data_IF_065596874295
#
_entry.id   IF_065596874295
#
_cell.length_a   1.000
_cell.length_b   1.000
_cell.length_c   1.000
_cell.angle_alpha   90.00
_cell.angle_beta   90.00
_cell.angle_gamma   90.00
#
_symmetry.space_group_name_H-M   'P 1'
#
loop_
_entity.id
_entity.type
_entity.pdbx_description
1 polymer ?
#
# COMPACT_ATOMS: atom_id res chain seq x y z
N UNK A 1 32.89 27.26 53.65
CA UNK A 1 33.41 27.32 52.29
C UNK A 1 33.64 26.28 51.76
N UNK A 2 33.18 26.10 50.55
CA UNK A 2 33.46 24.89 49.57
C UNK A 2 34.55 24.70 48.72
N UNK A 3 34.96 24.10 48.33
CA UNK A 3 36.28 24.03 47.65
C UNK A 3 35.90 23.48 45.92
N UNK A 4 36.34 24.49 45.06
CA UNK A 4 36.05 24.68 43.76
C UNK A 4 36.66 23.77 43.09
N UNK A 5 35.92 22.49 42.59
CA UNK A 5 36.49 21.34 41.79
C UNK A 5 36.92 22.22 40.70
N UNK A 6 38.23 21.73 40.65
CA UNK A 6 38.79 22.39 39.13
C UNK A 6 39.08 21.06 38.30
N UNK A 7 38.35 21.01 37.17
CA UNK A 7 38.06 19.89 35.97
C UNK A 7 39.26 20.72 35.26
N UNK A 8 39.93 19.62 34.93
CA UNK A 8 40.71 19.94 34.33
C UNK A 8 40.76 19.82 32.14
N UNK A 9 41.94 21.06 31.95
CA UNK A 9 40.75 20.78 30.40
C UNK A 9 41.38 19.63 29.67
N UNK A 10 42.28 18.11 29.82
CA UNK A 10 41.85 17.56 28.84
C UNK A 10 40.47 16.01 29.62
N UNK A 11 40.23 16.46 30.20
CA UNK A 11 38.81 15.42 30.48
C UNK A 11 38.20 16.23 30.12
N UNK A 12 37.84 17.58 29.84
CA UNK A 12 36.82 18.78 29.10
C UNK A 12 36.61 18.03 27.70
N UNK A 13 38.26 17.98 27.24
CA UNK A 13 38.44 17.83 25.60
C UNK A 13 37.81 16.36 25.47
N UNK A 14 37.95 15.48 26.16
CA UNK A 14 37.81 14.08 25.70
C UNK A 14 36.27 13.74 26.17
N UNK A 15 35.75 14.60 26.68
CA UNK A 15 33.96 14.83 27.07
C UNK A 15 33.17 15.38 25.55
N UNK A 16 34.07 16.23 25.60
CA UNK A 16 33.28 17.37 24.12
C UNK A 16 33.69 16.10 22.52
N UNK A 17 34.65 15.20 22.47
CA UNK A 17 35.03 14.15 21.76
C UNK A 17 34.09 13.01 22.15
N UNK A 18 34.03 12.56 23.00
CA UNK A 18 32.85 11.11 23.38
C UNK A 18 31.22 11.95 23.18
N UNK A 19 31.01 13.21 22.90
CA UNK A 19 29.91 13.68 22.92
C UNK A 19 29.38 14.18 21.53
N UNK A 20 30.33 14.23 20.54
CA UNK A 20 30.80 14.80 18.88
C UNK A 20 30.61 13.00 18.10
N UNK A 21 30.65 11.86 18.78
CA UNK A 21 30.69 10.91 17.85
C UNK A 21 28.97 10.30 17.35
N UNK A 22 28.11 10.66 18.02
CA UNK A 22 26.74 10.26 17.74
C UNK A 22 26.15 11.30 16.47
N UNK A 23 26.83 11.30 15.27
CA UNK A 23 26.29 12.08 14.40
C UNK A 23 25.32 10.39 13.91
N UNK A 24 23.96 10.25 14.24
CA UNK A 24 23.09 9.47 14.30
C UNK A 24 22.85 9.26 12.60
N UNK A 25 23.87 8.16 11.96
CA UNK A 25 22.94 7.81 10.67
C UNK A 25 21.73 7.38 10.69
N UNK A 26 20.74 8.69 10.56
CA UNK A 26 19.62 8.34 10.13
C UNK A 26 19.61 7.32 8.52
N UNK A 27 19.34 5.95 8.59
CA UNK A 27 19.73 5.20 7.22
C UNK A 27 18.51 5.93 6.51
N UNK A 28 18.53 6.53 5.35
CA UNK A 28 17.19 6.96 4.74
C UNK A 28 16.13 5.94 4.37
N UNK A 29 14.96 5.88 4.57
CA UNK A 29 14.24 4.86 4.63
C UNK A 29 14.02 4.76 2.37
N UNK A 30 14.16 2.86 2.90
CA UNK A 30 14.49 2.48 1.16
C UNK A 30 13.16 2.62 0.58
N UNK A 31 13.23 2.82 -0.39
CA UNK A 31 12.18 2.58 -1.18
C UNK A 31 12.03 1.38 -1.67
N UNK A 32 10.50 0.24 -1.23
CA UNK A 32 10.41 -0.79 -2.34
C UNK A 32 9.83 -0.44 -3.27
N UNK A 33 8.72 -0.12 -3.52
CA UNK A 33 7.41 0.39 -4.20
C UNK A 33 6.87 2.16 -4.34
N UNK A 34 7.19 2.33 -5.42
CA UNK A 34 6.14 3.91 -5.82
C UNK A 34 5.52 3.81 -6.78
N UNK A 35 4.06 4.11 -6.38
CA UNK A 35 3.02 4.58 -7.72
C UNK A 35 2.78 5.96 -7.64
N UNK A 36 2.74 6.61 -8.73
CA UNK A 36 1.89 8.16 -9.54
C UNK A 36 0.19 7.81 -9.05
N UNK A 37 0.36 6.54 -9.73
CA UNK A 37 -1.43 5.59 -9.32
C UNK A 37 -1.54 4.75 -9.53
N UNK A 38 -2.86 4.32 -9.06
CA UNK A 38 -2.65 2.37 -8.91
C UNK A 38 -3.26 1.81 -10.47
N UNK A 39 -2.97 0.40 -10.96
CA UNK A 39 -2.87 -0.12 -11.65
C UNK A 39 -3.29 -1.80 -11.76
N UNK A 40 -3.98 -2.19 -11.91
CA UNK A 40 -4.62 -3.54 -12.03
C UNK A 40 -4.46 -4.62 -13.17
N UNK A 41 -3.77 -5.99 -12.16
CA UNK A 41 -4.06 -7.16 -13.62
C UNK A 41 -4.79 -7.90 -13.01
N UNK A 42 -5.73 -7.81 -13.23
CA UNK A 42 -7.38 -8.93 -13.01
C UNK A 42 -7.40 -9.69 -14.27
N UNK A 43 -6.89 -11.26 -14.00
CA UNK A 43 -7.04 -12.27 -15.00
C UNK A 43 -6.42 -11.72 -16.06
N UNK A 44 -4.76 -11.10 -16.34
CA UNK A 44 -4.18 -11.08 -17.02
C UNK A 44 -4.58 -10.22 -17.83
N UNK A 45 -5.68 -8.87 -17.88
CA UNK A 45 -6.23 -7.97 -18.56
C UNK A 45 -5.63 -6.56 -17.14
N UNK A 46 -4.64 -5.56 -18.68
CA UNK A 46 -4.48 -4.60 -17.62
C UNK A 46 -5.30 -3.73 -17.71
N UNK A 47 -5.49 -3.03 -16.01
CA UNK A 47 -6.24 -1.50 -16.12
C UNK A 47 -5.17 -0.55 -15.79
N UNK A 48 -4.81 -0.50 -16.96
CA UNK A 48 -3.21 1.06 -17.03
C UNK A 48 -4.48 2.73 -16.29
N UNK A 49 -5.24 2.80 -17.06
CA UNK A 49 -6.32 4.12 -16.97
C UNK A 49 -8.04 3.42 -16.76
N UNK A 50 -8.40 5.00 -16.55
CA UNK A 50 -9.79 4.74 -16.09
C UNK A 50 -10.59 4.18 -17.43
N UNK A 51 -11.08 2.89 -16.99
CA UNK A 51 -12.55 1.89 -17.50
C UNK A 51 -13.72 1.68 -17.30
N UNK A 52 -14.50 1.77 -18.25
CA UNK A 52 -15.97 1.89 -18.06
C UNK A 52 -16.30 0.86 -17.37
N UNK A 53 -15.98 -0.37 -18.28
CA UNK A 53 -16.27 -1.82 -18.12
C UNK A 53 -15.62 -2.57 -17.42
N UNK A 54 -16.02 -4.02 -16.81
CA UNK A 54 -14.77 -5.24 -16.80
C UNK A 54 -14.62 -5.41 -18.24
N UNK A 55 -13.01 -5.48 -18.21
CA UNK A 55 -12.58 -6.38 -19.64
C UNK A 55 -13.07 -8.10 -19.59
N UNK A 56 -13.73 -8.63 -20.54
CA UNK A 56 -13.68 -9.65 -20.97
C UNK A 56 -13.25 -10.06 -22.59
N UNK A 57 -12.78 -11.18 -22.45
CA UNK A 57 -12.47 -11.38 -24.37
C UNK A 57 -13.34 -11.50 -25.21
N UNK A 58 -14.76 -11.71 -24.79
CA UNK A 58 -15.87 -12.07 -25.60
C UNK A 58 -17.11 -10.28 -25.11
N UNK A 59 -16.79 -9.74 -24.45
CA UNK A 59 -17.73 -8.49 -24.72
C UNK A 59 -17.67 -7.65 -25.65
N UNK A 60 -18.81 -7.30 -26.13
CA UNK A 60 -18.84 -5.89 -26.92
C UNK A 60 -18.82 -4.58 -25.98
N UNK A 61 -18.69 -3.81 -26.06
CA UNK A 61 -18.45 -2.56 -25.61
C UNK A 61 -19.21 -1.54 -26.01
N UNK A 62 -20.03 -0.34 -25.41
CA UNK A 62 -20.34 0.25 -25.97
C UNK A 62 -19.23 2.06 -25.68
N UNK A 63 -18.96 3.00 -26.21
CA UNK A 63 -18.40 4.20 -25.76
C UNK A 63 -19.67 4.90 -25.37
N UNK A 64 -20.54 5.05 -24.01
CA UNK A 64 -21.18 5.59 -23.96
C UNK A 64 -20.35 6.88 -22.55
N UNK A 65 -20.88 8.05 -22.86
CA UNK A 65 -20.59 8.64 -21.21
C UNK A 65 -21.63 8.16 -19.74
N UNK A 66 -20.78 7.39 -18.74
CA UNK A 66 -21.00 6.84 -18.34
C UNK A 66 -21.31 7.44 -17.00
N UNK A 67 -22.07 7.62 -15.65
CA UNK A 67 -21.76 8.03 -14.28
C UNK A 67 -20.93 7.19 -13.83
N UNK A 68 -20.21 8.29 -12.28
CA UNK A 68 -18.48 7.82 -11.85
C UNK A 68 -19.29 6.23 -11.29
N UNK A 69 -20.58 6.08 -11.03
CA UNK A 69 -20.95 5.09 -9.94
C UNK A 69 -21.04 3.90 -10.99
N UNK A 70 -21.34 3.93 -12.23
CA UNK A 70 -21.26 2.69 -13.31
C UNK A 70 -19.38 2.30 -13.85
N UNK A 71 -19.00 2.88 -13.54
CA UNK A 71 -17.28 3.21 -14.01
C UNK A 71 -16.98 1.94 -13.45
N UNK A 72 -16.50 1.14 -14.16
CA UNK A 72 -15.78 -0.21 -13.02
C UNK A 72 -14.05 0.11 -12.78
N UNK A 73 -13.50 1.01 -13.41
CA UNK A 73 -12.47 1.76 -12.48
C UNK A 73 -11.69 2.46 -12.65
N UNK A 74 -11.33 3.85 -11.87
CA UNK A 74 -11.58 4.95 -11.86
C UNK A 74 -10.34 5.36 -10.79
N UNK A 75 -9.09 5.45 -11.85
CA UNK A 75 -7.77 5.25 -11.25
C UNK A 75 -7.56 6.36 -10.31
N UNK A 76 -7.71 7.90 -10.37
CA UNK A 76 -7.90 8.35 -9.05
C UNK A 76 -8.39 8.38 -7.99
N UNK A 77 -9.47 7.21 -7.97
CA UNK A 77 -10.43 6.95 -6.65
C UNK A 77 -9.61 5.93 -6.15
N UNK A 78 -8.65 5.28 -6.24
CA UNK A 78 -7.98 3.78 -5.89
C UNK A 78 -6.81 4.53 -5.07
N UNK A 79 -6.92 4.76 -3.48
CA UNK A 79 -6.30 5.06 -2.11
C UNK A 79 -5.43 3.73 -1.62
N UNK A 80 -4.48 3.18 -1.73
CA UNK A 80 -3.99 2.13 -1.14
C UNK A 80 -4.08 2.38 0.50
N UNK A 81 -4.31 1.91 1.44
CA UNK A 81 -4.61 2.69 3.28
C UNK A 81 -4.09 1.45 3.66
N UNK A 82 -3.99 0.33 3.71
CA UNK A 82 -3.19 -0.99 4.47
C UNK A 82 -1.95 -1.75 3.91
N UNK A 83 -1.19 -2.46 3.92
CA UNK A 83 0.06 -2.86 3.46
C UNK A 83 0.18 -3.85 5.07
N UNK A 84 0.74 -5.15 4.65
CA UNK A 84 1.21 -6.08 5.32
C UNK A 84 1.85 -7.28 4.06
N UNK A 85 3.22 -7.07 4.75
CA UNK A 85 4.59 -8.35 4.38
C UNK A 85 4.21 -9.35 4.31
N UNK A 86 4.24 -10.91 3.93
CA UNK A 86 4.35 -11.49 4.07
C UNK A 86 4.94 -12.65 2.39
N UNK A 87 6.11 -13.78 2.93
CA UNK A 87 6.65 -13.96 1.95
C UNK A 87 7.38 -13.29 0.79
N UNK A 88 7.12 -13.47 -0.34
CA UNK A 88 7.18 -12.67 -1.66
C UNK A 88 6.41 -11.46 -1.88
N UNK A 89 5.82 -11.45 -1.12
CA UNK A 89 3.77 -10.81 -1.38
C UNK A 89 3.81 -9.21 -0.75
N UNK A 90 3.50 -8.69 -0.84
CA UNK A 90 3.04 -7.41 -0.33
C UNK A 90 1.19 -7.07 -0.39
N UNK A 91 0.91 -7.79 0.25
CA UNK A 91 -0.84 -7.23 0.50
C UNK A 91 -1.08 -6.17 0.35
N UNK A 92 -1.97 -5.34 -0.28
CA UNK A 92 -2.09 -3.86 -0.26
C UNK A 92 -3.97 -3.78 -0.25
N UNK A 93 -3.93 -3.06 0.38
CA UNK A 93 -5.61 -3.13 0.68
C UNK A 93 -6.37 -1.60 0.34
N UNK A 94 -7.29 -1.51 -0.76
CA UNK A 94 -7.91 -0.59 -1.29
C UNK A 94 -9.29 -0.38 -0.88
N UNK A 95 -10.33 0.46 0.07
CA UNK A 95 -11.60 0.65 0.82
C UNK A 95 -12.20 1.20 -0.16
N UNK A 96 -13.32 0.61 -0.48
CA UNK A 96 -14.09 1.06 -1.45
C UNK A 96 -14.90 2.42 -0.77
N UNK A 97 -14.50 3.68 -0.86
CA UNK A 97 -14.56 4.61 -0.37
C UNK A 97 -14.96 5.96 -1.65
N UNK A 98 -15.02 5.44 -2.92
CA UNK A 98 -15.36 6.21 -4.20
C UNK A 98 -15.66 4.84 -5.06
N UNK A 99 -16.69 5.33 -5.86
CA UNK A 99 -16.46 4.43 -7.26
C UNK A 99 -15.56 3.77 -8.07
N UNK A 100 -15.46 3.25 -8.59
CA UNK A 100 -14.46 2.54 -9.72
C UNK A 100 -13.13 1.65 -8.73
N UNK A 101 -13.74 0.97 -8.21
CA UNK A 101 -12.51 0.52 -7.22
C UNK A 101 -12.98 -1.21 -7.65
N UNK A 102 -11.50 -1.40 -8.62
CA UNK A 102 -12.20 -3.05 -8.87
C UNK A 102 -12.04 -4.02 -7.78
N UNK A 103 -11.09 -4.50 -6.67
CA UNK A 103 -10.47 -5.24 -5.86
C UNK A 103 -10.04 -4.09 -4.93
N UNK A 104 -10.55 -4.83 -3.27
CA UNK A 104 -10.31 -4.20 -2.12
C UNK A 104 -9.01 -4.67 -1.48
N UNK A 105 -9.15 -6.00 -1.94
CA UNK A 105 -7.81 -6.58 -1.31
C UNK A 105 -7.40 -7.33 -2.59
N UNK A 106 -5.71 -6.89 -2.19
CA UNK A 106 -4.84 -7.36 -3.53
C UNK A 106 -3.77 -7.97 -2.70
N UNK A 107 -2.70 -8.19 -3.62
CA UNK A 107 -0.99 -8.13 -3.27
C UNK A 107 -0.40 -7.49 -4.80
N UNK A 108 1.20 -7.61 -4.23
CA UNK A 108 2.23 -7.30 -5.22
C UNK A 108 2.80 -8.39 -4.51
N UNK A 109 4.12 -8.85 -5.95
CA UNK A 109 5.18 -9.65 -5.99
C UNK A 109 6.66 -8.37 -5.28
N UNK A 110 7.40 -9.03 -3.86
CA UNK A 110 8.50 -8.54 -3.75
C UNK A 110 9.84 -8.73 -5.07
N UNK A 111 10.57 -7.68 -5.26
CA UNK A 111 11.43 -7.77 -6.80
C UNK A 111 11.10 -7.75 -7.75
N UNK A 112 9.60 -7.28 -7.86
CA UNK A 112 8.78 -7.09 -9.00
C UNK A 112 9.21 -5.20 -9.68
N UNK A 113 8.37 -4.71 -10.63
CA UNK A 113 8.98 -3.68 -11.24
C UNK A 113 8.90 -2.25 -10.10
N UNK A 114 9.16 -1.32 -10.18
CA UNK A 114 9.25 -0.44 -9.25
C UNK A 114 7.89 0.35 -8.96
N UNK A 115 6.67 0.17 -9.99
CA UNK A 115 5.56 0.44 -9.92
C UNK A 115 4.62 -0.17 -10.08
N UNK A 116 4.52 -1.83 -9.73
CA UNK A 116 3.92 -2.90 -9.99
C UNK A 116 1.98 -2.91 -9.73
N UNK A 117 1.79 -3.52 -10.99
CA UNK A 117 -0.03 -3.85 -11.11
C UNK A 117 -0.46 -4.62 -9.68
N UNK A 118 -1.77 -3.96 -9.03
CA UNK A 118 -2.33 -5.18 -7.85
C UNK A 118 -2.99 -5.89 -8.96
N UNK A 119 -2.81 -7.16 -8.14
CA UNK A 119 -3.54 -8.34 -8.21
C UNK A 119 -4.47 -8.55 -6.95
N UNK A 120 -5.78 -8.70 -7.19
CA UNK A 120 -7.22 -9.65 -6.75
C UNK A 120 -6.35 -10.33 -5.94
N UNK A 121 -6.75 -10.58 -4.28
CA UNK A 121 -6.23 -11.83 -3.35
C UNK A 121 -7.67 -12.31 -2.89
N UNK A 122 -8.16 -13.54 -2.67
CA UNK A 122 -6.98 -14.70 -3.20
C UNK A 122 -6.95 -14.89 -4.35
N UNK A 123 -7.97 -14.49 -5.62
CA UNK A 123 -8.33 -14.43 -6.86
C UNK A 123 -9.41 -13.72 -7.20
N UNK A 124 -9.15 -13.22 -8.48
CA UNK A 124 -10.23 -12.20 -8.89
C UNK A 124 -12.18 -13.08 -8.83
N UNK A 125 -11.89 -13.97 -8.33
CA UNK A 125 -13.30 -14.40 -8.24
C UNK A 125 -13.83 -14.48 -6.72
N UNK A 126 -13.40 -14.35 -6.10
CA UNK A 126 -13.40 -14.44 -4.44
C UNK A 126 -13.16 -12.96 -3.64
N UNK A 127 -12.33 -11.85 -4.35
CA UNK A 127 -11.86 -10.71 -4.06
C UNK A 127 -13.77 -10.00 -4.67
N UNK A 128 -14.15 -10.27 -4.87
CA UNK A 128 -15.71 -9.97 -5.12
C UNK A 128 -16.75 -10.30 -4.37
N UNK A 129 -16.55 -11.04 -3.29
CA UNK A 129 -17.07 -11.18 -2.17
C UNK A 129 -16.52 -10.11 -0.78
N UNK A 130 -15.38 -9.34 -1.11
CA UNK A 130 -15.53 -8.60 -0.27
C UNK A 130 -15.87 -6.98 -0.43
N UNK A 131 -16.67 -6.16 0.61
CA UNK A 131 -17.08 -5.23 0.24
C UNK A 131 -16.11 -3.93 0.42
N UNK A 132 -15.37 -3.82 1.31
CA UNK A 132 -14.12 -3.04 1.41
C UNK A 132 -13.16 -3.56 2.72
N UNK A 133 -12.50 -3.49 2.62
CA UNK A 133 -11.34 -3.67 3.69
C UNK A 133 -10.12 -3.02 3.35
N UNK A 134 -9.55 -2.87 4.84
CA UNK A 134 -9.10 -2.02 5.78
C UNK A 134 -7.38 -3.09 6.02
N UNK A 135 -7.18 -2.68 6.97
CA UNK A 135 -5.66 -2.76 7.43
C UNK A 135 -5.79 -4.84 7.46
N UNK A 136 -5.02 -5.15 6.74
CA UNK A 136 -4.46 -6.64 6.63
C UNK A 136 -3.63 -7.05 7.68
N UNK A 137 -3.70 -7.85 8.25
CA UNK A 137 -2.32 -8.56 9.15
C UNK A 137 -2.53 -9.80 9.22
N UNK A 138 -1.03 -10.68 8.89
CA UNK A 138 -0.57 -11.80 9.14
C UNK A 138 -0.14 -12.00 10.29
N UNK A 139 -0.65 -13.10 10.96
CA UNK A 139 -0.44 -13.96 12.75
C UNK A 139 0.71 -14.42 12.33
N UNK A 140 1.21 -14.98 13.52
CA UNK A 140 2.08 -16.48 13.77
C UNK A 140 2.16 -17.59 13.25
N UNK A 141 0.88 -17.63 12.62
CA UNK A 141 0.01 -19.25 11.97
C UNK A 141 -0.11 -19.24 10.43
N UNK A 142 0.30 -18.23 10.29
CA UNK A 142 0.17 -18.10 8.44
C UNK A 142 -1.14 -17.40 7.65
N UNK A 143 -1.94 -16.68 8.82
CA UNK A 143 -3.23 -16.42 8.42
C UNK A 143 -3.26 -15.37 8.20
N UNK A 144 -3.88 -14.55 7.05
CA UNK A 144 -4.33 -13.71 7.00
C UNK A 144 -5.43 -12.78 7.08
N UNK A 145 -5.63 -11.78 8.66
CA UNK A 145 -6.76 -11.55 8.71
C UNK A 145 -6.78 -10.05 7.57
N UNK A 146 -8.31 -9.83 7.61
CA UNK A 146 -8.85 -8.63 7.35
C UNK A 146 -10.34 -8.47 7.72
N UNK A 147 -10.50 -6.99 8.05
CA UNK A 147 -11.97 -6.52 8.31
C UNK A 147 -12.59 -5.68 6.90
N UNK A 148 -13.18 -6.85 6.86
CA UNK A 148 -14.44 -6.56 5.64
C UNK A 148 -15.58 -5.79 6.38
N UNK A 149 -15.97 -4.29 6.19
CA UNK A 149 -16.78 -3.85 6.11
C UNK A 149 -18.39 -4.41 5.92
N UNK A 150 -18.39 -4.85 5.08
CA UNK A 150 -19.67 -5.41 4.65
C UNK A 150 -20.69 -3.86 3.98
N UNK A 151 -19.93 -2.68 4.13
CA UNK A 151 -20.17 -1.47 3.63
C UNK A 151 -19.74 -0.71 2.74
N UNK A 152 -20.59 0.08 1.95
CA UNK A 152 -19.69 0.84 0.58
C UNK A 152 -19.91 2.59 1.28
N UNK A 153 -18.72 2.94 1.47
CA UNK A 153 -18.65 4.23 1.81
C UNK A 153 -18.51 4.99 1.03
N UNK A 154 -19.17 5.38 0.13
CA UNK A 154 -19.12 5.99 -0.92
C UNK A 154 -20.36 7.50 -0.96
N UNK A 155 -19.76 8.76 -1.11
CA UNK A 155 -20.65 10.04 -0.68
C UNK A 155 -21.63 9.86 -1.55
#
# INVERSE_FOLDING_TARGET
MSPAFKMNARVFVLLLFSSLTFATNFNKITKVFSWKQISYDIKGVLYLNDTQYERSESSIYFDQELDDSEKYFIQYNNVPIGFEVYGDRVFVTVPRRRHGIPSTLNYVQLGGPSSPTLKPYPNPRWSKLLVSTYRPRVDSCDRLWVVNTGLLEVP
#
